data_IF_813412319893
#
_entry.id   IF_813412319893
#
_cell.length_a   1.000
_cell.length_b   1.000
_cell.length_c   1.000
_cell.angle_alpha   90.00
_cell.angle_beta   90.00
_cell.angle_gamma   90.00
#
_symmetry.space_group_name_H-M   'P 1'
#
loop_
_entity.id
_entity.type
_entity.pdbx_description
1 polymer ?
#
# COMPACT_ATOMS: atom_id res chain seq x y z
N UNK A 1 5.91 -17.46 -13.99
CA UNK A 1 6.62 -17.00 -13.04
C UNK A 1 5.55 -16.02 -11.83
N UNK A 2 4.98 -16.00 -10.74
CA UNK A 2 4.17 -15.47 -10.13
C UNK A 2 4.72 -13.66 -9.72
N UNK A 3 4.09 -12.67 -10.38
CA UNK A 3 4.71 -11.57 -10.13
C UNK A 3 4.60 -11.17 -8.28
N UNK A 4 3.45 -11.48 -7.99
CA UNK A 4 3.41 -11.19 -6.77
C UNK A 4 4.47 -11.79 -5.67
N UNK A 5 4.77 -12.98 -6.11
CA UNK A 5 6.54 -13.67 -5.30
C UNK A 5 7.72 -13.04 -5.26
N UNK A 6 7.57 -12.47 -6.68
CA UNK A 6 8.49 -11.55 -7.30
C UNK A 6 9.02 -10.21 -6.63
N UNK A 7 7.69 -9.65 -6.21
CA UNK A 7 7.63 -8.83 -5.57
C UNK A 7 7.78 -8.73 -4.01
N UNK A 8 7.15 -9.89 -3.72
CA UNK A 8 7.25 -10.44 -2.15
C UNK A 8 9.04 -10.69 -1.94
N UNK A 9 9.61 -11.56 -2.29
CA UNK A 9 10.82 -11.39 -2.27
C UNK A 9 11.77 -10.42 -2.24
N UNK A 10 11.71 -9.87 -3.47
CA UNK A 10 12.52 -8.45 -3.74
C UNK A 10 11.77 -7.30 -1.82
N UNK A 11 11.14 -7.43 -1.74
CA UNK A 11 10.67 -6.27 -0.82
C UNK A 11 11.32 -6.76 0.25
N UNK A 12 11.20 -8.48 1.14
CA UNK A 12 12.05 -8.77 1.94
C UNK A 12 13.66 -8.64 1.83
N UNK A 13 14.11 -8.77 0.81
CA UNK A 13 15.55 -9.10 0.58
C UNK A 13 16.00 -7.83 0.86
N UNK A 14 15.56 -6.75 -0.21
CA UNK A 14 15.96 -5.05 -0.38
C UNK A 14 15.70 -4.41 1.35
N UNK A 15 14.34 -4.52 1.90
CA UNK A 15 14.54 -4.15 3.17
C UNK A 15 15.15 -4.81 4.08
N UNK A 16 15.38 -5.51 4.52
CA UNK A 16 16.71 -6.53 4.87
C UNK A 16 17.85 -5.90 4.60
N UNK A 17 18.48 -6.00 3.78
CA UNK A 17 19.46 -5.37 3.26
C UNK A 17 19.87 -3.76 3.77
N UNK A 18 18.33 -3.17 3.36
CA UNK A 18 19.06 -1.71 3.87
C UNK A 18 18.40 -1.25 5.10
N UNK A 19 18.38 -2.14 6.64
CA UNK A 19 17.99 -2.41 7.19
C UNK A 19 19.32 -2.75 8.49
N UNK A 20 20.27 -3.81 7.41
CA UNK A 20 20.83 -4.13 8.54
C UNK A 20 22.46 -4.53 8.12
N UNK A 21 22.61 -3.98 6.69
CA UNK A 21 23.63 -4.62 5.90
C UNK A 21 24.36 -3.67 5.02
N UNK A 22 23.36 -2.71 4.67
CA UNK A 22 23.66 -1.41 4.00
C UNK A 22 22.75 -0.38 3.71
N UNK A 23 23.20 0.48 5.24
CA UNK A 23 22.06 1.49 5.36
C UNK A 23 22.24 2.71 4.45
N UNK A 24 23.28 2.82 3.53
CA UNK A 24 23.55 3.91 2.28
C UNK A 24 21.90 3.15 1.20
N UNK A 25 21.79 2.13 0.66
CA UNK A 25 20.62 1.54 -0.02
C UNK A 25 19.28 2.28 0.70
N UNK A 26 19.25 1.94 2.13
CA UNK A 26 17.91 2.99 2.61
C UNK A 26 17.70 4.43 1.99
N UNK A 27 19.08 4.86 1.95
CA UNK A 27 18.95 6.58 1.19
C UNK A 27 19.23 7.21 -0.15
N UNK A 28 19.33 5.99 -0.64
CA UNK A 28 19.41 6.00 -2.26
C UNK A 28 17.46 5.50 -2.84
N UNK A 29 16.98 4.62 -1.62
CA UNK A 29 15.62 4.35 -1.91
C UNK A 29 14.69 5.08 -1.79
N UNK A 30 15.07 5.44 -0.66
CA UNK A 30 13.85 6.40 0.25
C UNK A 30 13.24 7.32 -0.68
N UNK A 31 11.69 7.66 -1.16
CA UNK A 31 11.31 8.97 -1.63
C UNK A 31 11.27 9.68 -1.16
N UNK A 32 12.52 11.21 -1.59
CA UNK A 32 12.07 12.01 -0.96
C UNK A 32 11.57 13.23 -2.45
N UNK A 33 10.46 13.85 -2.38
CA UNK A 33 9.72 15.20 -3.52
C UNK A 33 10.87 15.92 -3.37
N UNK A 34 11.59 16.69 -2.60
CA UNK A 34 12.39 17.43 -2.83
C UNK A 34 13.79 17.41 -4.22
N UNK A 35 14.16 15.49 -4.06
CA UNK A 35 15.48 15.53 -4.56
C UNK A 35 14.76 15.17 -6.21
N UNK A 36 13.66 14.70 -6.30
CA UNK A 36 12.80 14.55 -6.95
C UNK A 36 13.12 15.70 -8.43
N UNK A 37 12.23 16.67 -7.23
CA UNK A 37 11.70 17.79 -8.38
C UNK A 37 13.29 18.53 -8.48
N UNK A 38 14.34 18.81 -7.31
CA UNK A 38 15.25 19.60 -7.88
C UNK A 38 16.72 18.62 -8.51
N UNK A 39 16.67 17.56 -8.26
CA UNK A 39 17.65 16.34 -8.96
C UNK A 39 17.38 15.79 -9.71
N UNK A 40 15.81 15.57 -10.20
CA UNK A 40 15.53 14.22 -11.26
C UNK A 40 15.29 12.63 -10.65
N UNK A 41 15.71 12.54 -9.59
CA UNK A 41 15.69 11.22 -8.81
C UNK A 41 14.40 10.84 -8.73
N UNK A 42 13.91 10.30 -10.30
CA UNK A 42 12.58 9.82 -10.05
C UNK A 42 12.07 8.39 -9.75
N UNK A 43 13.25 7.52 -9.89
CA UNK A 43 13.06 5.98 -9.57
C UNK A 43 12.62 5.99 -8.18
N UNK A 44 13.05 6.40 -7.19
CA UNK A 44 12.43 6.65 -5.97
C UNK A 44 11.15 6.44 -5.66
N UNK A 45 10.28 6.82 -6.90
CA UNK A 45 8.76 7.01 -6.70
C UNK A 45 8.68 5.34 -6.98
N UNK A 46 9.03 4.64 -7.32
CA UNK A 46 8.97 3.35 -7.26
C UNK A 46 9.41 2.17 -6.13
N UNK A 47 10.59 2.70 -6.14
CA UNK A 47 12.17 1.73 -5.27
C UNK A 47 11.89 2.32 -3.92
N UNK A 48 10.86 3.00 -3.35
CA UNK A 48 10.44 3.25 -1.89
C UNK A 48 9.47 2.46 -1.45
N UNK A 49 8.96 2.02 -1.83
CA UNK A 49 7.97 0.68 -1.91
C UNK A 49 8.85 -0.82 -1.29
N UNK A 50 10.21 -1.01 -1.32
CA UNK A 50 11.02 -2.22 -1.53
C UNK A 50 11.78 -1.83 -0.42
N UNK A 51 11.92 -0.75 0.29
CA UNK A 51 12.77 -0.11 1.85
C UNK A 51 11.40 -0.37 3.12
N UNK A 52 11.95 -0.42 3.99
CA UNK A 52 10.85 -0.03 4.97
C UNK A 52 11.65 0.36 6.59
N UNK A 53 10.93 1.25 7.36
CA UNK A 53 11.82 1.86 8.27
C UNK A 53 12.19 0.67 9.26
N UNK A 54 11.78 0.15 9.72
CA UNK A 54 12.10 -0.78 10.55
C UNK A 54 11.23 -2.43 10.29
N UNK A 55 11.55 -2.98 11.17
CA UNK A 55 11.33 -4.94 10.55
C UNK A 55 9.78 -5.12 10.76
N UNK A 56 8.86 -4.55 12.35
CA UNK A 56 7.45 -4.62 12.61
C UNK A 56 6.93 -3.47 10.66
N UNK A 57 7.19 -2.96 10.69
CA UNK A 57 6.59 -1.90 8.93
C UNK A 57 6.62 -2.91 8.44
N UNK A 58 7.96 -3.86 7.62
CA UNK A 58 7.68 -4.87 6.94
C UNK A 58 7.22 -6.21 6.97
N UNK A 59 7.14 -6.80 8.37
CA UNK A 59 6.78 -7.89 8.89
C UNK A 59 4.30 -7.47 8.08
N UNK A 60 4.38 -6.23 8.80
CA UNK A 60 2.76 -6.07 8.12
C UNK A 60 2.61 -5.86 7.38
N UNK A 61 3.24 -5.11 6.22
CA UNK A 61 3.38 -4.70 5.23
C UNK A 61 3.24 -6.53 4.12
N UNK A 62 4.25 -6.95 4.62
CA UNK A 62 4.63 -8.42 4.11
C UNK A 62 3.36 -9.52 4.34
N UNK A 63 3.18 -9.66 5.74
CA UNK A 63 1.75 -10.20 5.93
C UNK A 63 0.64 -9.75 5.11
N UNK A 64 0.14 -8.20 5.45
CA UNK A 64 -1.05 -8.03 4.47
C UNK A 64 -0.80 -8.44 2.85
N UNK A 65 0.55 -8.22 2.13
CA UNK A 65 0.45 -8.58 1.07
C UNK A 65 0.19 -9.92 0.77
N UNK A 66 0.60 -10.96 1.56
CA UNK A 66 0.46 -11.97 1.44
C UNK A 66 -0.56 -12.81 1.45
N UNK A 67 -1.56 -12.39 2.19
CA UNK A 67 -2.76 -12.66 2.16
C UNK A 67 -3.92 -12.56 1.00
N UNK A 68 -3.19 -11.16 0.43
CA UNK A 68 -4.28 -10.52 -0.70
C UNK A 68 -3.94 -10.87 -1.92
N UNK A 69 -2.11 -10.72 -1.75
CA UNK A 69 -1.97 -10.25 -3.35
C UNK A 69 -1.57 -11.86 -4.05
N UNK A 70 -1.49 -12.77 -3.63
CA UNK A 70 -1.29 -13.83 -4.40
C UNK A 70 -3.04 -14.45 -4.51
N UNK A 71 -3.86 -14.38 -3.99
CA UNK A 71 -5.33 -14.38 -4.16
C UNK A 71 -5.49 -13.46 -4.67
N UNK A 72 -5.42 -12.13 -5.42
CA UNK A 72 -5.98 -10.97 -6.45
C UNK A 72 -4.93 -11.42 -7.57
N UNK A 73 -3.67 -11.71 -7.68
CA UNK A 73 -3.05 -12.08 -8.98
C UNK A 73 -3.70 -13.62 -9.49
N UNK A 74 -3.94 -14.06 -8.56
CA UNK A 74 -4.63 -15.45 -9.46
C UNK A 74 -6.25 -14.80 -9.91
N UNK A 75 -6.31 -14.15 -9.91
CA UNK A 75 -7.40 -13.24 -10.14
C UNK A 75 -7.92 -12.42 -11.20
N UNK A 76 -7.20 -11.60 -11.49
CA UNK A 76 -6.54 -10.70 -12.36
C UNK A 76 -5.47 -11.12 -13.64
N UNK A 77 -4.97 -12.03 -13.14
CA UNK A 77 -3.84 -12.63 -14.10
C UNK A 77 -2.52 -11.53 -13.59
N UNK A 78 -1.08 -12.30 -13.74
CA UNK A 78 0.33 -11.52 -13.31
C UNK A 78 0.11 -9.95 -13.76
N UNK A 79 0.11 -9.73 -15.13
CA UNK A 79 0.29 -8.36 -15.78
C UNK A 79 -0.76 -7.76 -14.80
N UNK A 80 -1.68 -7.49 -14.87
CA UNK A 80 -2.94 -6.86 -14.39
C UNK A 80 -2.65 -6.31 -13.66
N UNK A 81 -2.19 -7.76 -12.29
CA UNK A 81 -1.95 -7.32 -10.71
C UNK A 81 -0.38 -6.23 -10.61
N UNK A 82 0.54 -6.81 -11.83
CA UNK A 82 1.84 -5.36 -11.48
C UNK A 82 1.42 -4.33 -12.21
N UNK A 83 0.73 -4.12 -12.68
CA UNK A 83 0.29 -2.85 -13.30
C UNK A 83 -0.75 -1.94 -12.04
N UNK A 84 -1.17 -2.79 -11.77
CA UNK A 84 -2.18 -2.08 -10.21
C UNK A 84 -0.99 -2.16 -9.20
N UNK A 85 0.13 -2.76 -8.86
CA UNK A 85 0.73 -2.72 -7.95
C UNK A 85 1.93 -1.71 -7.99
N UNK A 86 2.50 -1.46 -9.10
CA UNK A 86 3.69 -0.55 -9.43
C UNK A 86 2.89 1.09 -10.30
N UNK A 87 1.67 0.54 -10.47
CA UNK A 87 0.77 1.98 -11.19
C UNK A 87 0.48 2.17 -9.25
N UNK A 88 -0.04 2.02 -8.62
CA UNK A 88 -0.32 2.64 -7.27
C UNK A 88 1.05 3.08 -6.38
N UNK A 89 1.98 2.16 -6.34
CA UNK A 89 3.66 3.05 -6.11
C UNK A 89 3.72 4.08 -6.54
N UNK A 90 3.19 4.61 -7.60
CA UNK A 90 3.60 5.85 -8.30
C UNK A 90 2.30 6.96 -7.98
N UNK A 91 1.37 6.65 -7.74
CA UNK A 91 -0.10 7.32 -7.87
C UNK A 91 -0.28 7.25 -6.15
N UNK A 92 -0.24 6.58 -5.06
CA UNK A 92 -0.21 6.93 -3.26
C UNK A 92 0.81 7.53 -3.39
N UNK A 93 1.98 8.45 -3.84
CA UNK A 93 2.89 9.25 -3.55
C UNK A 93 2.84 10.45 -4.61
N UNK A 94 1.79 10.91 -4.59
CA UNK A 94 1.51 11.59 -6.17
C UNK A 94 0.95 12.84 -4.84
N UNK A 95 0.03 12.82 -4.51
CA UNK A 95 -0.25 13.59 -3.20
C UNK A 95 0.88 14.33 -2.53
N UNK A 96 1.99 13.31 -1.88
CA UNK A 96 3.27 13.21 -1.04
C UNK A 96 3.93 14.51 -1.82
N UNK A 97 4.28 14.16 -3.12
CA UNK A 97 5.18 15.12 -4.00
C UNK A 97 4.98 16.65 -4.37
N UNK A 98 3.14 16.43 -4.78
CA UNK A 98 3.15 18.08 -4.30
C UNK A 98 3.09 18.77 -3.05
N UNK A 99 2.75 18.09 -1.76
CA UNK A 99 2.80 18.96 -0.91
C UNK A 99 3.83 18.74 -0.17
N UNK A 100 4.93 18.06 -0.33
CA UNK A 100 6.06 17.83 0.30
C UNK A 100 7.30 18.23 -0.60
N UNK A 101 7.20 18.52 -1.70
CA UNK A 101 8.50 18.96 -3.29
C UNK A 101 9.56 20.15 -2.80
N UNK A 102 9.03 21.33 -1.89
CA UNK A 102 9.26 22.55 -1.26
C UNK A 102 10.02 21.85 -0.03
N UNK A 103 10.16 20.77 0.82
CA UNK A 103 10.44 20.30 2.22
C UNK A 103 12.09 19.07 1.84
N UNK A 104 13.13 20.05 2.04
CA UNK A 104 14.10 19.26 1.75
C UNK A 104 14.04 17.96 2.96
N UNK A 105 13.67 17.92 4.21
CA UNK A 105 13.90 17.08 5.28
C UNK A 105 12.30 16.17 5.40
N UNK A 106 11.24 15.97 4.34
CA UNK A 106 10.68 15.26 4.18
C UNK A 106 10.88 14.28 3.35
N UNK A 107 10.96 13.03 4.06
CA UNK A 107 10.98 11.66 3.16
C UNK A 107 9.47 10.52 3.79
N UNK A 108 9.31 9.80 2.58
CA UNK A 108 8.56 8.57 2.50
C UNK A 108 8.85 7.06 2.08
N UNK A 109 8.70 5.89 2.97
CA UNK A 109 9.29 4.99 2.04
C UNK A 109 8.26 3.68 2.66
N UNK A 110 8.15 3.00 2.22
CA UNK A 110 6.78 1.48 2.63
C UNK A 110 5.91 1.61 1.30
N UNK A 111 5.81 -0.28 0.77
CA UNK A 111 4.88 -0.51 0.16
C UNK A 111 3.40 -0.10 0.58
N UNK A 112 2.96 0.61 1.49
CA UNK A 112 1.78 0.65 2.02
C UNK A 112 0.50 1.17 0.89
N UNK A 113 0.86 1.94 0.80
CA UNK A 113 -0.27 2.22 -0.34
C UNK A 113 -0.25 1.84 -1.70
N UNK A 114 0.45 0.75 -1.84
CA UNK A 114 0.29 -0.10 -3.10
C UNK A 114 -0.50 -1.41 -2.32
N UNK A 115 -0.10 -1.86 -0.97
CA UNK A 115 -0.73 -2.79 -0.67
C UNK A 115 -1.86 -2.37 -0.83
N UNK A 116 -2.58 -1.17 -0.34
CA UNK A 116 -3.89 -0.74 0.36
C UNK A 116 -4.62 -1.12 -1.31
N UNK A 117 -3.87 -1.12 -2.44
CA UNK A 117 -4.60 -1.15 -3.61
C UNK A 117 -4.86 -1.86 -3.66
N UNK A 118 -4.14 -2.99 -3.56
CA UNK A 118 -4.13 -5.05 -3.66
C UNK A 118 -5.52 -4.77 -2.63
N UNK A 119 -5.19 -4.36 -1.39
CA UNK A 119 -6.53 -4.72 -0.39
C UNK A 119 -7.75 -4.54 -0.98
N UNK A 120 -7.90 -3.53 -1.51
CA UNK A 120 -9.49 -3.04 -1.83
C UNK A 120 -9.66 -3.47 -3.32
N UNK A 121 -8.72 -4.12 -3.94
CA UNK A 121 -9.07 -4.80 -4.81
C UNK A 121 -9.82 -5.90 -4.76
N UNK A 122 -8.82 -6.16 -3.96
CA UNK A 122 -9.60 -8.04 -3.64
C UNK A 122 -11.09 -7.66 -2.79
N UNK A 123 -10.91 -7.06 -1.68
CA UNK A 123 -12.36 -6.55 -1.42
C UNK A 123 -13.22 -6.83 -2.44
N UNK A 124 -13.32 -6.08 -3.52
CA UNK A 124 -14.57 -5.82 -4.55
C UNK A 124 -14.47 -7.44 -5.13
N UNK A 125 -13.28 -7.91 -5.59
CA UNK A 125 -13.26 -9.42 -5.83
C UNK A 125 -13.84 -10.27 -5.02
N UNK A 126 -13.33 -10.20 -3.35
CA UNK A 126 -14.26 -11.53 -2.69
C UNK A 126 -15.12 -10.41 -1.25
N UNK A 127 -16.15 -10.16 -1.36
CA UNK A 127 -16.70 -9.17 -0.52
C UNK A 127 -16.87 -10.08 0.70
N UNK A 128 -17.54 -11.11 0.36
CA UNK A 128 -18.14 -12.22 1.42
C UNK A 128 -16.61 -12.51 2.02
N UNK A 129 -15.46 -11.73 2.07
CA UNK A 129 -14.28 -12.29 2.66
C UNK A 129 -14.18 -11.73 4.21
N UNK A 130 -13.99 -12.60 5.30
CA UNK A 130 -13.56 -11.66 6.85
C UNK A 130 -11.57 -11.81 6.98
N UNK A 131 -11.82 -10.55 7.56
CA UNK A 131 -10.51 -10.01 8.04
C UNK A 131 -10.19 -10.30 9.69
N UNK A 132 -9.29 -10.04 9.70
CA UNK A 132 -9.12 -10.37 11.03
C UNK A 132 -7.79 -9.15 11.08
N UNK A 133 -7.79 -8.26 12.33
CA UNK A 133 -6.79 -7.52 12.92
C UNK A 133 -6.17 -7.94 13.98
N UNK A 134 -5.31 -8.18 13.79
CA UNK A 134 -3.94 -9.07 15.22
C UNK A 134 -3.69 -8.11 15.46
N UNK A 135 -3.72 -8.22 17.08
CA UNK A 135 -3.81 -9.77 17.46
C UNK A 135 -5.38 -9.82 18.05
N UNK A 136 -6.47 -8.74 17.28
CA UNK A 136 -7.66 -9.39 17.92
C UNK A 136 -8.19 -10.51 17.24
N UNK A 137 -8.76 -11.75 17.76
CA UNK A 137 -9.64 -12.48 16.76
C UNK A 137 -10.70 -12.46 16.50
N UNK A 138 -11.45 -11.44 15.65
CA UNK A 138 -12.47 -10.73 15.90
C UNK A 138 -12.41 -10.88 14.09
N UNK A 139 -13.82 -11.82 13.50
CA UNK A 139 -13.15 -11.34 12.01
C UNK A 139 -14.53 -10.28 11.35
N UNK A 140 -14.35 -9.77 10.92
CA UNK A 140 -14.58 -8.60 10.41
C UNK A 140 -14.96 -8.26 8.48
N UNK A 141 -16.42 -8.46 8.49
CA UNK A 141 -16.42 -8.65 7.03
C UNK A 141 -15.90 -7.25 5.79
N UNK A 142 -15.29 -7.68 5.24
CA UNK A 142 -14.01 -7.33 4.16
C UNK A 142 -15.01 -5.81 3.90
N UNK A 143 -16.22 -5.80 3.64
CA UNK A 143 -16.91 -4.46 3.21
C UNK A 143 -17.13 -3.61 4.42
N UNK A 144 -17.00 -3.86 5.36
CA UNK A 144 -16.80 -3.00 6.89
C UNK A 144 -15.25 -2.67 6.99
N UNK A 145 -14.73 -3.68 7.10
CA UNK A 145 -13.11 -3.33 7.22
C UNK A 145 -12.56 -2.22 5.87
N UNK A 146 -13.27 -1.92 4.88
CA UNK A 146 -12.54 -1.26 3.69
C UNK A 146 -13.30 0.11 4.69
N UNK A 147 -14.64 0.30 4.96
CA UNK A 147 -14.89 1.46 5.43
C UNK A 147 -14.22 2.21 6.73
N UNK A 148 -13.95 1.58 7.71
CA UNK A 148 -13.49 1.46 8.85
C UNK A 148 -12.20 2.02 8.76
N UNK A 149 -11.18 1.15 7.86
CA UNK A 149 -10.17 1.89 7.19
C UNK A 149 -9.65 3.33 6.37
N UNK A 150 -11.14 3.56 5.71
CA UNK A 150 -10.94 5.03 4.94
C UNK A 150 -11.28 5.68 6.15
N UNK A 151 -12.07 5.66 6.78
CA UNK A 151 -12.47 6.38 7.68
C UNK A 151 -11.24 7.03 9.06
N UNK A 152 -11.01 5.62 9.12
CA UNK A 152 -9.42 5.45 9.69
C UNK A 152 -8.42 6.63 9.87
N UNK A 153 -8.18 6.48 8.20
CA UNK A 153 -6.65 7.15 7.63
C UNK A 153 -7.29 8.30 6.91
N UNK A 154 -8.85 9.02 7.32
CA UNK A 154 -9.43 10.42 6.73
C UNK A 154 -9.10 10.56 8.06
N UNK A 155 -9.21 10.12 9.22
CA UNK A 155 -9.10 11.36 10.53
C UNK A 155 -7.59 11.11 11.14
N UNK A 156 -6.80 9.81 11.01
CA UNK A 156 -5.64 10.15 11.04
C UNK A 156 -5.15 11.20 10.63
N UNK A 157 -5.05 11.47 9.02
CA UNK A 157 -4.24 12.51 8.53
C UNK A 157 -4.54 14.05 8.78
N UNK A 158 -5.34 14.03 9.25
CA UNK A 158 -5.90 15.28 9.99
C UNK A 158 -5.04 15.70 11.03
N UNK A 159 -4.26 14.76 11.83
CA UNK A 159 -3.18 15.02 13.03
C UNK A 159 -4.18 14.51 13.67
N UNK A 160 -4.35 13.30 13.78
CA UNK A 160 -5.40 12.70 14.92
C UNK A 160 -4.15 11.51 16.18
N UNK A 161 -4.79 11.51 16.86
CA UNK A 161 -4.19 10.94 18.02
C UNK A 161 -2.84 9.64 17.92
N UNK A 162 -3.81 8.89 16.53
CA UNK A 162 -2.82 7.77 16.10
C UNK A 162 -2.38 8.04 14.52
N UNK A 163 -1.39 9.32 14.75
CA UNK A 163 -0.93 9.12 13.62
C UNK A 163 0.44 8.89 13.14
N UNK A 164 0.73 8.17 14.22
CA UNK A 164 2.10 7.63 14.15
C UNK A 164 2.36 6.27 14.45
N UNK A 165 2.98 5.29 13.76
CA UNK A 165 2.98 4.15 13.50
C UNK A 165 3.96 3.42 14.79
N UNK A 166 3.85 2.18 15.07
CA UNK A 166 4.44 1.22 16.43
C UNK A 166 5.78 1.77 16.95
N UNK A 167 6.79 2.40 15.73
CA UNK A 167 7.94 3.07 16.48
C UNK A 167 8.44 4.43 15.66
N UNK A 168 7.29 5.14 16.06
CA UNK A 168 7.03 6.84 15.88
C UNK A 168 7.31 7.16 14.58
N UNK A 169 7.29 6.44 13.64
CA UNK A 169 7.52 7.30 12.16
C UNK A 169 5.58 7.44 12.04
N UNK A 170 5.89 8.39 11.52
CA UNK A 170 4.37 9.32 10.53
C UNK A 170 3.74 8.16 9.39
N UNK A 171 2.95 7.61 9.43
CA UNK A 171 2.09 7.20 8.83
C UNK A 171 1.52 8.19 7.61
N UNK A 172 2.14 7.60 6.03
CA UNK A 172 0.99 8.37 5.13
C UNK A 172 -0.09 8.10 4.68
N UNK A 173 -0.96 8.67 5.59
CA UNK A 173 -2.46 8.38 5.50
C UNK A 173 -3.04 8.56 4.18
N UNK A 174 -2.32 9.85 3.11
CA UNK A 174 -2.75 10.64 1.81
C UNK A 174 -2.13 9.42 1.29
N UNK A 175 -1.03 8.75 1.52
CA UNK A 175 -0.62 7.18 0.16
C UNK A 175 -1.81 6.62 0.47
N UNK A 176 -2.08 5.91 1.83
CA UNK A 176 -2.95 5.11 1.53
C UNK A 176 -3.90 4.95 1.24
N UNK A 177 -5.27 5.96 1.37
CA UNK A 177 -6.04 6.94 1.06
C UNK A 177 -6.37 6.85 -0.52
N UNK A 178 -5.12 7.11 -1.52
CA UNK A 178 -4.81 6.67 -2.76
C UNK A 178 -5.05 5.90 -3.35
N UNK A 179 -3.64 5.19 -2.47
CA UNK A 179 -4.02 3.40 -2.61
C UNK A 179 -5.15 2.89 -2.62
N UNK A 180 -5.89 3.02 -1.72
CA UNK A 180 -7.26 2.52 -1.96
C UNK A 180 -8.18 3.15 -2.93
N UNK A 181 -8.11 4.03 -3.10
CA UNK A 181 -9.04 4.83 -4.44
C UNK A 181 -8.50 4.24 -5.69
N UNK A 182 -7.45 3.43 -6.14
CA UNK A 182 -6.85 3.38 -6.65
C UNK A 182 -6.97 1.85 -7.27
N UNK A 183 -6.81 1.16 -5.82
CA UNK A 183 -7.65 -0.39 -6.12
C UNK A 183 -9.25 -0.57 -6.54
N UNK A 184 -10.02 0.33 -5.78
CA UNK A 184 -11.09 0.66 -6.36
C UNK A 184 -11.56 0.86 -8.15
N UNK A 185 -10.59 2.04 -8.55
CA UNK A 185 -11.01 2.48 -9.16
C UNK A 185 -10.10 1.59 -10.80
N UNK A 186 -9.02 0.88 -10.01
CA UNK A 186 -8.40 -0.16 -11.36
C UNK A 186 -9.71 -1.33 -11.62
N UNK A 187 -10.23 -1.68 -10.39
CA UNK A 187 -11.72 -3.00 -10.25
C UNK A 187 -12.34 -2.38 -11.43
N UNK A 188 -12.85 -1.18 -11.26
CA UNK A 188 -13.99 -0.03 -11.95
C UNK A 188 -14.13 -0.37 -13.53
N UNK A 189 -12.90 -0.09 -13.74
CA UNK A 189 -12.19 0.19 -15.31
C UNK A 189 -12.07 -1.38 -15.57
N UNK A 190 -11.37 -2.47 -15.10
CA UNK A 190 -10.99 -3.18 -16.12
C UNK A 190 -12.65 -4.53 -15.62
N UNK A 191 -13.15 -4.59 -14.50
CA UNK A 191 -13.86 -5.78 -14.68
C UNK A 191 -15.17 -5.04 -13.61
N UNK A 192 -16.19 -4.08 -14.32
CA UNK A 192 -17.02 -3.32 -13.55
C UNK A 192 -18.45 -4.42 -13.13
N UNK A 193 -18.64 -5.35 -13.85
CA UNK A 193 -19.29 -6.45 -12.72
C UNK A 193 -19.11 -7.10 -11.67
N UNK A 194 -17.58 -6.63 -11.34
CA UNK A 194 -17.61 -7.41 -9.86
C UNK A 194 -18.11 -6.66 -8.88
N UNK A 195 -18.40 -5.08 -8.77
CA UNK A 195 -18.76 -3.99 -8.16
C UNK A 195 -20.61 -5.09 -7.96
N UNK A 196 -21.31 -5.64 -9.35
CA UNK A 196 -22.76 -6.18 -8.97
C UNK A 196 -22.13 -6.99 -7.71
N UNK A 197 -21.40 -7.90 -7.70
CA UNK A 197 -21.58 -9.26 -6.54
C UNK A 197 -21.07 -8.30 -5.28
N UNK A 198 -20.37 -7.52 -4.94
CA UNK A 198 -20.30 -6.75 -3.77
C UNK A 198 -21.57 -6.01 -3.40
N UNK A 199 -22.28 -5.36 -4.20
CA UNK A 199 -23.65 -4.75 -4.00
C UNK A 199 -24.65 -5.43 -3.70
N UNK A 200 -24.51 -6.83 -3.83
CA UNK A 200 -25.49 -7.85 -3.42
C UNK A 200 -24.85 -8.45 -2.14
N UNK A 201 -24.24 -8.56 -1.80
CA UNK A 201 -23.29 -9.24 -0.49
C UNK A 201 -23.89 -8.47 0.78
N UNK A 202 -23.44 -6.70 0.24
CA UNK A 202 -23.81 -5.90 0.82
C UNK A 202 -24.90 -5.05 1.36
N UNK A 203 -26.02 -5.57 0.19
CA UNK A 203 -27.67 -5.11 0.70
C UNK A 203 -28.67 -6.14 0.37
N UNK A 204 -28.29 -7.29 -0.38
CA UNK A 204 -28.81 -8.20 -0.29
C UNK A 204 -28.91 -9.60 0.31
#
# INVERSE_FOLDING_TARGET
MSIALLIFIATIVVSLLALYAAPKLMERLIFRPYDTQRRGVYYTVITHGFVHGDLMHLIFNMMTFWFFAFLLERRIGGVAFGLLYFGSLALAVSTTYFKHRNDPQYATLGASGAIAAVLFAAIVYFPSMKLFILPIPVPIPAPLFAVAYVAYSWYAKEGGRFSSGMAGQKINHDAHLIGALVGLVFVLVTDPGAYAQLLQTVFG
#
